data_IF_816610604642
#
_entry.id   IF_816610604642
#
_cell.length_a   1.000
_cell.length_b   1.000
_cell.length_c   1.000
_cell.angle_alpha   90.00
_cell.angle_beta   90.00
_cell.angle_gamma   90.00
#
_symmetry.space_group_name_H-M   'P 1'
#
loop_
_entity.id
_entity.type
_entity.pdbx_description
1 polymer ?
#
# COMPACT_ATOMS: atom_id res chain seq x y z
N UNK A 1 4.30 12.58 -20.16
CA UNK A 1 5.34 12.31 -18.99
C UNK A 1 4.69 12.82 -17.52
N UNK A 2 4.31 13.85 -17.23
CA UNK A 2 4.18 14.68 -16.27
C UNK A 2 2.44 13.68 -15.63
N UNK A 3 1.61 13.31 -16.94
CA UNK A 3 0.60 12.43 -16.27
C UNK A 3 0.81 11.05 -15.42
N UNK A 4 1.72 11.17 -15.90
CA UNK A 4 2.49 9.31 -15.05
C UNK A 4 3.04 9.86 -13.96
N UNK A 5 3.25 10.78 -13.22
CA UNK A 5 4.19 11.26 -12.27
C UNK A 5 2.66 10.86 -11.30
N UNK A 6 2.04 11.65 -11.88
CA UNK A 6 0.32 11.73 -11.49
C UNK A 6 -0.19 10.39 -10.50
N UNK A 7 0.08 9.48 -11.98
CA UNK A 7 -0.81 8.17 -11.79
C UNK A 7 -0.19 7.79 -10.47
N UNK A 8 1.05 7.83 -9.99
CA UNK A 8 2.25 7.42 -9.36
C UNK A 8 1.51 7.80 -8.14
N UNK A 9 1.46 9.03 -7.78
CA UNK A 9 0.89 9.87 -6.59
C UNK A 9 -0.16 9.25 -6.04
N UNK A 10 -0.36 9.53 -4.46
CA UNK A 10 -1.77 9.12 -4.04
C UNK A 10 -2.67 10.45 -3.60
N UNK A 11 -3.36 10.42 -4.82
CA UNK A 11 -3.90 11.36 -4.40
C UNK A 11 -5.17 10.84 -3.27
N UNK A 12 -5.41 12.60 -2.33
CA UNK A 12 -6.18 12.31 -1.33
C UNK A 12 -7.19 11.55 -0.56
N UNK A 13 -7.64 11.42 -2.10
CA UNK A 13 -9.04 10.59 -1.75
C UNK A 13 -9.13 9.10 -1.74
N UNK A 14 -7.44 8.82 -2.15
CA UNK A 14 -7.40 7.45 -2.18
C UNK A 14 -6.85 7.24 -0.77
N UNK A 15 -6.06 8.19 -0.25
CA UNK A 15 -5.74 7.90 1.23
C UNK A 15 -6.83 7.84 1.70
N UNK A 16 -8.01 8.58 1.94
CA UNK A 16 -9.21 8.72 2.84
C UNK A 16 -10.11 7.06 2.45
N UNK A 17 -10.06 6.44 1.70
CA UNK A 17 -10.47 5.33 1.36
C UNK A 17 -9.77 4.48 2.00
N UNK A 18 -8.25 4.34 2.27
CA UNK A 18 -7.34 3.40 2.22
C UNK A 18 -7.54 3.35 3.91
N UNK A 19 -7.27 4.55 4.36
CA UNK A 19 -7.61 4.91 6.16
C UNK A 19 -9.08 4.39 6.33
N UNK A 20 -10.09 4.44 5.94
CA UNK A 20 -11.43 4.00 6.18
C UNK A 20 -11.31 2.53 6.02
N UNK A 21 -10.92 1.63 5.31
CA UNK A 21 -10.78 0.16 4.64
C UNK A 21 -9.85 -0.20 5.81
N UNK A 22 -8.85 0.36 6.32
CA UNK A 22 -7.71 -0.19 7.03
C UNK A 22 -8.12 -0.36 8.70
N UNK A 23 -8.99 0.62 9.04
CA UNK A 23 -9.83 1.18 10.14
C UNK A 23 -8.84 1.85 10.76
N UNK A 24 -8.26 2.70 10.42
CA UNK A 24 -7.44 3.87 11.29
C UNK A 24 -5.66 3.23 11.75
N UNK A 25 -5.72 1.94 11.27
CA UNK A 25 -4.28 1.51 12.10
C UNK A 25 -3.31 1.14 10.93
N UNK A 26 -2.17 0.30 11.52
CA UNK A 26 -0.85 -0.55 10.60
C UNK A 26 -1.94 -1.69 10.49
N UNK A 27 -1.94 -1.92 9.23
CA UNK A 27 -2.95 -3.39 8.66
C UNK A 27 -1.40 -5.04 9.39
N UNK A 28 -0.48 -4.70 9.80
CA UNK A 28 0.37 -5.57 10.27
C UNK A 28 0.62 -5.44 11.21
N UNK A 29 0.47 -4.53 12.41
CA UNK A 29 0.86 -4.54 13.44
C UNK A 29 -0.25 -3.97 14.81
N UNK A 30 -0.69 -3.47 13.86
CA UNK A 30 -2.08 -2.92 14.24
C UNK A 30 -1.80 -1.28 15.07
N UNK A 31 -0.63 -1.13 15.16
CA UNK A 31 0.01 0.17 15.28
C UNK A 31 -1.42 1.71 15.33
N UNK A 32 -1.62 2.10 15.76
CA UNK A 32 -2.93 3.29 15.51
C UNK A 32 -1.93 4.25 14.93
N UNK A 33 -0.88 4.64 15.27
CA UNK A 33 0.43 5.80 14.62
C UNK A 33 0.44 5.61 12.97
N UNK A 34 -0.43 5.84 12.14
CA UNK A 34 -0.06 4.78 11.12
C UNK A 34 -0.55 5.63 10.22
N UNK A 35 0.05 5.89 8.63
CA UNK A 35 -0.43 6.67 7.74
C UNK A 35 -0.77 5.78 6.22
N UNK A 36 -1.68 6.05 5.25
CA UNK A 36 -2.19 5.08 3.92
C UNK A 36 -1.47 5.97 2.90
N UNK A 37 -0.15 5.01 2.91
CA UNK A 37 0.74 5.96 2.14
C UNK A 37 2.06 4.92 1.74
N UNK A 38 1.78 3.55 1.87
CA UNK A 38 2.74 2.84 1.66
C UNK A 38 1.99 2.08 0.22
N UNK A 39 2.63 2.13 -0.20
CA UNK A 39 2.58 1.32 -1.81
C UNK A 39 3.38 -0.28 -2.05
N UNK A 40 2.66 -1.11 -2.09
CA UNK A 40 2.37 -2.68 -2.33
C UNK A 40 4.14 -2.85 -3.41
N UNK A 41 3.53 -2.07 -4.80
CA UNK A 41 4.16 -1.98 -5.92
C UNK A 41 4.43 -1.04 -5.96
N UNK A 42 6.29 -0.35 -5.39
CA UNK A 42 6.83 0.76 -5.21
C UNK A 42 6.83 1.82 -6.58
N UNK A 43 6.16 2.83 -5.77
CA UNK A 43 6.53 4.16 -7.41
C UNK A 43 7.77 3.75 -8.09
N UNK A 44 8.69 3.21 -7.59
CA UNK A 44 10.02 3.05 -8.54
C UNK A 44 10.17 2.25 -9.47
N UNK A 45 8.73 0.99 -8.92
CA UNK A 45 8.46 0.06 -10.28
C UNK A 45 7.04 0.45 -10.83
N UNK A 46 6.60 1.75 -10.96
CA UNK A 46 5.69 1.76 -11.29
C UNK A 46 4.47 1.83 -10.86
N UNK A 47 4.47 1.21 -9.83
CA UNK A 47 3.23 1.14 -8.85
C UNK A 47 2.37 2.69 -8.44
N UNK A 48 0.88 2.05 -8.66
CA UNK A 48 0.04 3.30 -9.07
C UNK A 48 -0.79 3.79 -7.86
N UNK A 49 -0.66 4.89 -7.27
CA UNK A 49 -1.41 5.37 -6.22
C UNK A 49 -3.36 5.22 -6.26
N UNK A 50 -3.30 3.94 -5.96
CA UNK A 50 -4.72 3.16 -6.22
C UNK A 50 -5.40 3.06 -4.76
N UNK A 51 -6.37 2.57 -4.38
CA UNK A 51 -6.77 1.93 -3.28
C UNK A 51 -5.84 0.17 -3.36
N UNK A 52 -6.48 -0.74 -4.33
CA UNK A 52 -5.97 -1.77 -4.60
C UNK A 52 -4.09 -1.71 -4.22
N UNK A 53 -3.54 -0.48 -4.50
CA UNK A 53 -1.85 -1.20 -4.14
C UNK A 53 -1.39 0.01 -2.94
N UNK A 54 -2.38 0.74 -2.17
CA UNK A 54 -1.47 1.53 -1.07
C UNK A 54 -2.16 0.54 0.30
N UNK A 55 -1.70 0.83 0.90
CA UNK A 55 -2.09 0.21 1.96
C UNK A 55 -1.53 0.91 3.97
N UNK A 56 -2.29 1.00 4.67
CA UNK A 56 -1.54 1.96 5.85
C UNK A 56 -0.87 0.90 6.72
N UNK A 57 0.28 1.83 6.86
CA UNK A 57 1.38 1.09 7.60
C UNK A 57 2.14 1.90 8.33
N UNK A 58 2.20 1.34 10.03
CA UNK A 58 2.72 2.45 10.95
C UNK A 58 4.84 2.84 10.23
N UNK A 59 5.10 3.73 10.75
CA UNK A 59 5.88 3.83 10.01
C UNK A 59 7.11 2.99 10.14
N UNK A 60 7.62 1.95 11.01
CA UNK A 60 8.66 0.84 11.78
C UNK A 60 8.21 -0.04 10.40
N UNK A 61 6.99 -0.67 10.28
CA UNK A 61 6.74 -1.72 9.37
C UNK A 61 6.60 -1.29 8.16
N UNK A 62 6.84 0.45 7.66
CA UNK A 62 6.95 0.92 6.30
C UNK A 62 8.17 0.20 6.07
N UNK A 63 9.08 0.96 6.70
CA UNK A 63 10.24 0.98 6.57
C UNK A 63 10.86 -0.53 6.51
N UNK A 64 10.48 -1.38 7.51
CA UNK A 64 10.54 -2.65 7.04
C UNK A 64 10.47 -3.43 5.73
N UNK A 65 9.23 -2.60 5.10
CA UNK A 65 8.94 -3.16 3.86
C UNK A 65 9.65 -2.94 2.51
N UNK A 66 10.07 -1.71 3.10
CA UNK A 66 10.93 -0.62 2.14
C UNK A 66 12.40 -1.31 2.16
N UNK A 67 12.85 -1.30 3.40
CA UNK A 67 14.68 -1.55 3.62
C UNK A 67 15.16 -2.84 4.43
N UNK A 68 14.76 -3.77 4.23
CA UNK A 68 15.18 -4.99 5.13
C UNK A 68 14.75 -6.16 4.55
N UNK A 69 15.30 -7.14 5.08
CA UNK A 69 15.05 -8.73 4.47
C UNK A 69 13.70 -8.89 4.65
N UNK A 70 12.91 -8.46 5.76
CA UNK A 70 12.12 -9.01 5.79
C UNK A 70 10.77 -8.71 4.64
N UNK A 71 11.60 -7.90 3.74
CA UNK A 71 10.51 -7.43 2.86
C UNK A 71 9.37 -8.62 2.08
N UNK A 72 9.96 -9.69 1.76
CA UNK A 72 9.42 -10.89 1.28
C UNK A 72 8.18 -11.34 1.86
N UNK A 73 8.83 -11.75 3.28
CA UNK A 73 7.49 -12.15 4.11
C UNK A 73 6.25 -11.39 4.48
N UNK A 74 6.78 -10.03 4.44
CA UNK A 74 5.88 -8.98 4.16
C UNK A 74 4.91 -8.75 3.31
N UNK A 75 5.68 -8.63 2.16
CA UNK A 75 4.79 -8.87 0.90
C UNK A 75 3.94 -9.84 0.87
N UNK A 76 3.86 -10.90 1.30
CA UNK A 76 3.49 -12.45 0.96
C UNK A 76 1.82 -11.77 1.93
N UNK A 77 2.32 -10.98 3.20
CA UNK A 77 1.16 -10.79 3.81
C UNK A 77 0.24 -9.60 3.71
N UNK A 78 0.75 -8.72 2.61
CA UNK A 78 0.30 -7.31 1.82
C UNK A 78 -0.86 -8.01 1.25
N UNK A 79 -0.29 -9.18 0.28
CA UNK A 79 -0.77 -9.67 -0.61
C UNK A 79 -1.85 -10.28 -0.39
N UNK A 80 -1.50 -10.97 0.67
CA UNK A 80 -2.89 -11.91 1.12
C UNK A 80 -4.26 -10.82 1.99
N UNK A 81 -3.61 -9.63 2.19
CA UNK A 81 -4.85 -8.76 2.55
C UNK A 81 -5.14 -8.15 1.87
N UNK A 82 -4.81 -7.30 0.85
CA UNK A 82 -5.30 -6.84 -0.21
C UNK A 82 -6.34 -7.67 -1.37
N UNK A 83 -5.65 -8.67 -1.78
CA UNK A 83 -6.63 -9.97 -2.45
C UNK A 83 -8.12 -9.88 -1.51
N UNK A 84 -7.66 -10.16 -0.35
CA UNK A 84 -8.97 -10.48 0.62
C UNK A 84 -9.55 -9.16 0.20
N UNK A 85 -9.23 -7.96 0.43
CA UNK A 85 -10.07 -6.85 0.20
C UNK A 85 -11.09 -6.62 -0.81
N UNK A 86 -10.40 -7.08 -2.08
CA UNK A 86 -11.01 -6.37 -3.63
C UNK A 86 -11.16 -7.96 -4.47
N UNK A 87 -12.20 -8.69 -4.76
CA UNK A 87 -12.68 -9.33 -6.20
C UNK A 87 -11.71 -9.15 -7.06
N UNK A 88 -11.05 -10.14 -7.50
CA UNK A 88 -10.31 -10.45 -8.96
C UNK A 88 -8.83 -9.27 -8.66
N UNK A 89 -8.63 -9.00 -7.47
CA UNK A 89 -7.50 -8.24 -6.87
C UNK A 89 -6.01 -9.07 -8.00
N UNK A 90 -5.39 -8.35 -8.25
CA UNK A 90 -4.22 -8.94 -9.26
C UNK A 90 -3.02 -7.81 -9.08
N UNK A 91 -1.58 -8.40 -8.81
CA UNK A 91 -0.51 -7.60 -8.57
C UNK A 91 -0.33 -6.95 -10.04
N UNK A 92 -0.93 -7.32 -11.17
CA UNK A 92 -0.09 -6.83 -12.60
C UNK A 92 -1.11 -5.63 -13.03
N UNK A 93 -1.77 -5.50 -12.30
CA UNK A 93 -3.14 -4.13 -12.77
C UNK A 93 -2.59 -2.89 -11.67
N UNK A 94 -1.50 -3.23 -10.93
CA UNK A 94 -1.13 -2.39 -9.90
C UNK A 94 -0.19 -1.50 -10.56
N UNK A 95 0.09 -1.55 -11.74
CA UNK A 95 1.35 -0.66 -12.62
C UNK A 95 0.60 -0.27 -13.70
#
# INVERSE_FOLDING_TARGET
>A
MHRRTKALAIPPIVKAEVWERDNGHCVLCGNPQAAPCAHFISRAQGGLGIPENIVTLCGDCHRRYDQTVERDEIRRRLKSYLSACYHGWDDENLI
#
